data_IF_804664884626
#
_entry.id   IF_804664884626
#
_cell.length_a   1.000
_cell.length_b   1.000
_cell.length_c   1.000
_cell.angle_alpha   90.00
_cell.angle_beta   90.00
_cell.angle_gamma   90.00
#
_symmetry.space_group_name_H-M   'P 1'
#
loop_
_entity.id
_entity.type
_entity.pdbx_description
1 polymer ?
#
# COMPACT_ATOMS: atom_id res chain seq x y z
N UNK A 1 -12.92 78.84 -21.53
CA UNK A 1 -14.19 77.97 -20.63
C UNK A 1 -13.38 76.98 -21.36
N UNK A 2 -13.35 76.06 -20.21
CA UNK A 2 -12.70 74.90 -20.00
C UNK A 2 -13.91 73.61 -19.96
N UNK A 3 -13.88 73.03 -21.37
CA UNK A 3 -15.11 71.79 -21.34
C UNK A 3 -14.59 70.89 -21.08
N UNK A 4 -15.05 70.02 -19.91
CA UNK A 4 -14.68 69.03 -19.09
C UNK A 4 -15.28 67.89 -20.24
N UNK A 5 -14.15 66.47 -20.17
CA UNK A 5 -14.73 65.85 -20.98
C UNK A 5 -15.27 64.15 -20.07
N UNK A 6 -16.62 64.50 -19.38
CA UNK A 6 -17.23 63.56 -18.27
C UNK A 6 -17.18 62.19 -19.16
N UNK A 7 -17.95 62.11 -20.66
CA UNK A 7 -18.35 61.02 -21.07
C UNK A 7 -17.00 60.04 -21.50
N UNK A 8 -15.94 60.60 -21.76
CA UNK A 8 -14.37 59.70 -22.06
C UNK A 8 -14.12 59.31 -20.80
N UNK A 9 -14.49 59.94 -19.53
CA UNK A 9 -13.78 59.49 -18.55
C UNK A 9 -14.78 58.50 -18.03
N UNK A 10 -16.36 58.78 -18.04
CA UNK A 10 -17.22 57.50 -17.29
C UNK A 10 -16.97 56.35 -18.62
N UNK A 11 -16.49 56.25 -19.86
CA UNK A 11 -16.63 55.09 -20.25
C UNK A 11 -14.92 54.51 -20.29
N UNK A 12 -14.42 54.83 -19.84
CA UNK A 12 -13.21 54.53 -19.38
C UNK A 12 -13.12 53.71 -18.17
N UNK A 13 -13.86 54.29 -17.38
CA UNK A 13 -14.15 53.78 -15.63
C UNK A 13 -14.85 52.41 -16.14
N UNK A 14 -16.06 51.88 -16.81
CA UNK A 14 -16.95 51.54 -17.19
C UNK A 14 -16.33 50.04 -17.52
N UNK A 15 -15.33 50.40 -18.89
CA UNK A 15 -14.18 49.72 -19.60
C UNK A 15 -13.45 48.65 -18.52
N UNK A 16 -12.73 49.55 -17.52
CA UNK A 16 -11.48 49.28 -16.44
C UNK A 16 -12.81 48.51 -15.45
N UNK A 17 -13.76 48.69 -15.23
CA UNK A 17 -14.55 48.01 -14.22
C UNK A 17 -15.00 46.41 -14.66
N UNK A 18 -15.57 46.62 -16.16
CA UNK A 18 -15.46 44.96 -16.61
C UNK A 18 -14.22 44.34 -17.23
N UNK A 19 -13.11 45.16 -17.22
CA UNK A 19 -11.69 44.34 -16.86
C UNK A 19 -11.37 43.76 -15.75
N UNK A 20 -11.33 44.75 -15.10
CA UNK A 20 -11.33 44.05 -13.30
C UNK A 20 -11.81 43.01 -12.79
N UNK A 21 -13.22 42.98 -13.35
CA UNK A 21 -14.42 41.70 -12.92
C UNK A 21 -13.75 40.65 -13.64
N UNK A 22 -13.42 40.84 -14.96
CA UNK A 22 -12.65 39.47 -15.46
C UNK A 22 -11.84 39.29 -15.12
N UNK A 23 -11.06 39.73 -14.84
CA UNK A 23 -9.58 39.40 -14.07
C UNK A 23 -9.67 38.11 -12.99
N UNK A 24 -10.62 38.93 -12.19
CA UNK A 24 -11.12 38.57 -10.67
C UNK A 24 -11.75 37.15 -10.83
N UNK A 25 -12.86 37.10 -11.96
CA UNK A 25 -13.20 36.03 -12.17
C UNK A 25 -12.52 34.70 -12.87
N UNK A 26 -11.97 34.79 -13.78
CA UNK A 26 -10.52 34.10 -14.16
C UNK A 26 -9.68 33.93 -12.61
N UNK A 27 -8.89 34.64 -11.80
CA UNK A 27 -8.42 34.08 -10.59
C UNK A 27 -9.57 33.26 -9.86
N UNK A 28 -10.51 33.43 -9.64
CA UNK A 28 -11.50 32.74 -8.65
C UNK A 28 -11.73 31.30 -9.78
N UNK A 29 -11.98 31.03 -11.01
CA UNK A 29 -11.58 29.96 -11.75
C UNK A 29 -10.38 29.03 -11.61
N UNK A 30 -9.25 29.92 -11.48
CA UNK A 30 -8.16 28.96 -11.18
C UNK A 30 -7.74 28.77 -9.63
N UNK A 31 -8.32 29.13 -8.96
CA UNK A 31 -8.26 28.87 -7.25
C UNK A 31 -9.25 27.97 -6.98
N UNK A 32 -10.22 27.94 -7.58
CA UNK A 32 -11.49 26.95 -7.60
C UNK A 32 -10.60 25.49 -8.42
N UNK A 33 -10.41 25.45 -9.57
CA UNK A 33 -9.16 24.54 -10.25
C UNK A 33 -8.50 23.67 -9.60
N UNK A 34 -7.58 24.30 -8.68
CA UNK A 34 -6.43 23.88 -7.76
C UNK A 34 -6.67 23.48 -6.35
N UNK A 35 -8.11 24.04 -5.86
CA UNK A 35 -8.87 23.51 -4.32
C UNK A 35 -9.78 21.95 -4.98
N UNK A 36 -9.98 21.74 -6.40
CA UNK A 36 -10.20 20.65 -6.54
C UNK A 36 -9.50 19.44 -6.58
N UNK A 37 -8.35 19.72 -7.72
CA UNK A 37 -7.58 18.88 -8.06
C UNK A 37 -6.58 18.64 -6.88
N UNK A 38 -6.43 19.14 -5.57
CA UNK A 38 -6.18 18.56 -4.01
C UNK A 38 -6.83 17.86 -3.44
N UNK A 39 -8.39 17.93 -3.49
CA UNK A 39 -9.48 17.01 -3.18
C UNK A 39 -9.06 15.67 -3.15
N UNK A 40 -9.44 15.62 -4.97
CA UNK A 40 -9.38 14.50 -5.41
C UNK A 40 -8.06 13.17 -5.41
N UNK A 41 -6.85 14.21 -5.02
CA UNK A 41 -5.94 13.36 -4.75
C UNK A 41 -5.77 12.84 -3.29
N UNK A 42 -6.70 13.38 -2.50
CA UNK A 42 -6.28 12.96 -1.01
C UNK A 42 -7.26 11.90 -0.78
N UNK A 43 -8.20 11.10 -1.81
CA UNK A 43 -9.40 10.24 -1.28
C UNK A 43 -9.17 9.20 -2.15
N UNK A 44 -8.08 8.80 -2.69
CA UNK A 44 -7.71 7.32 -3.69
C UNK A 44 -6.60 6.62 -2.41
N UNK A 45 -6.86 6.54 -1.63
CA UNK A 45 -5.90 5.92 -0.54
C UNK A 45 -7.29 4.43 -0.75
N UNK A 46 -7.39 3.91 -1.90
CA UNK A 46 -7.85 2.61 -1.68
C UNK A 46 -7.31 1.55 -0.72
N UNK A 47 -7.64 1.27 0.79
CA UNK A 47 -6.99 -0.27 1.37
C UNK A 47 -6.97 -1.18 0.64
N UNK A 48 -6.04 -1.63 0.10
CA UNK A 48 -5.72 -2.95 -0.12
C UNK A 48 -6.01 -4.36 0.28
N UNK A 49 -5.91 -5.39 0.79
CA UNK A 49 -6.27 -6.21 1.51
C UNK A 49 -4.80 -7.08 0.76
N UNK A 50 -4.03 -7.14 1.76
CA UNK A 50 -2.36 -7.90 1.53
C UNK A 50 -2.75 -9.87 1.49
N UNK A 51 -3.64 -9.46 2.82
CA UNK A 51 -4.42 -10.98 3.08
C UNK A 51 -5.71 -10.86 3.42
N UNK A 52 -6.58 -11.46 2.84
CA UNK A 52 -8.32 -10.93 2.31
C UNK A 52 -8.49 -11.91 3.87
N UNK A 53 -9.26 -11.43 4.27
CA UNK A 53 -9.98 -12.29 5.36
C UNK A 53 -10.68 -13.36 4.46
N UNK A 54 -11.11 -14.19 5.35
CA UNK A 54 -11.80 -15.84 5.47
C UNK A 54 -10.96 -16.24 4.30
N UNK A 55 -9.92 -16.10 3.85
CA UNK A 55 -9.63 -17.09 2.72
C UNK A 55 -8.95 -17.98 3.04
N UNK A 56 -7.87 -17.96 4.55
CA UNK A 56 -7.02 -19.29 5.10
C UNK A 56 -7.87 -19.71 6.00
N UNK A 57 -7.32 -20.77 7.14
CA UNK A 57 -7.52 -21.61 7.59
C UNK A 57 -7.38 -20.28 9.20
N UNK A 58 -5.71 -20.71 8.97
CA UNK A 58 -5.20 -19.67 10.30
C UNK A 58 -4.29 -18.98 9.27
N UNK A 59 -4.24 -17.66 10.36
CA UNK A 59 -3.03 -16.73 9.58
C UNK A 59 -2.01 -16.38 11.28
N UNK A 60 -1.08 -16.27 10.99
CA UNK A 60 -0.19 -15.96 12.23
C UNK A 60 1.52 -15.11 11.56
N UNK A 61 1.25 -13.67 12.30
CA UNK A 61 2.58 -13.07 11.85
C UNK A 61 3.91 -13.15 12.56
N UNK A 62 4.84 -13.44 11.82
CA UNK A 62 6.32 -14.03 12.18
C UNK A 62 7.25 -13.32 12.35
N UNK A 63 7.06 -12.26 11.57
CA UNK A 63 8.44 -11.30 11.77
C UNK A 63 8.67 -10.02 10.42
N UNK A 64 8.65 -8.65 11.15
CA UNK A 64 8.63 -7.61 9.74
C UNK A 64 7.60 -7.87 8.76
N UNK A 65 7.66 -8.21 7.81
CA UNK A 65 6.20 -8.30 6.78
C UNK A 65 5.62 -9.49 6.69
N UNK A 66 6.50 -10.36 7.17
CA UNK A 66 6.22 -11.70 6.90
C UNK A 66 5.13 -12.36 8.01
N UNK A 67 3.82 -13.51 7.40
CA UNK A 67 2.43 -13.90 7.81
C UNK A 67 3.30 -15.43 7.23
N UNK A 68 2.77 -15.88 8.30
CA UNK A 68 2.06 -17.47 8.01
C UNK A 68 0.54 -17.65 7.61
N UNK A 69 0.63 -18.44 6.92
CA UNK A 69 -0.91 -19.35 6.89
C UNK A 69 -0.89 -20.44 6.13
N UNK A 70 -2.40 -20.93 6.07
CA UNK A 70 -2.74 -22.48 5.81
C UNK A 70 -3.63 -22.17 4.60
N UNK A 71 -3.45 -22.82 3.75
CA UNK A 71 -4.37 -23.26 2.37
C UNK A 71 -5.26 -24.17 3.05
N UNK A 72 -6.53 -23.87 2.62
CA UNK A 72 -7.85 -24.99 2.40
C UNK A 72 -7.38 -26.53 2.53
N UNK A 73 -6.33 -26.78 1.27
CA UNK A 73 -5.75 -28.24 1.36
C UNK A 73 -4.83 -28.74 2.40
N UNK A 74 -4.53 -27.37 3.61
CA UNK A 74 -3.33 -27.85 4.74
C UNK A 74 -1.98 -27.91 4.15
N UNK A 75 -1.63 -27.05 3.13
CA UNK A 75 -0.27 -26.94 2.77
C UNK A 75 -0.26 -25.53 3.87
N UNK A 76 1.04 -25.38 4.19
CA UNK A 76 1.65 -23.99 4.87
C UNK A 76 2.55 -23.26 3.57
N UNK A 77 2.32 -21.91 4.27
CA UNK A 77 2.36 -20.75 3.13
C UNK A 77 3.36 -19.35 4.21
N UNK A 78 4.16 -18.86 3.50
CA UNK A 78 4.25 -17.50 4.07
C UNK A 78 4.17 -16.57 2.69
N UNK A 79 3.54 -15.32 2.98
CA UNK A 79 3.52 -14.05 2.43
C UNK A 79 3.97 -13.15 3.06
N UNK A 80 4.89 -12.32 2.47
CA UNK A 80 6.00 -11.09 1.97
C UNK A 80 5.02 -9.88 1.77
N UNK A 81 4.20 -9.14 3.22
CA UNK A 81 3.29 -7.92 2.62
C UNK A 81 4.22 -7.34 1.97
N UNK A 82 5.27 -6.67 2.18
CA UNK A 82 5.76 -5.77 1.83
C UNK A 82 5.98 -6.27 0.02
N UNK A 83 6.20 -7.05 -0.82
CA UNK A 83 5.95 -7.45 -1.49
C UNK A 83 5.33 -8.10 -2.29
N UNK A 84 3.96 -8.64 -1.70
CA UNK A 84 2.72 -9.65 -2.06
C UNK A 84 3.24 -11.04 -2.61
N UNK A 85 4.55 -11.37 -1.85
CA UNK A 85 4.94 -12.91 -2.30
C UNK A 85 4.29 -13.70 -1.97
N UNK A 86 4.17 -14.92 -2.37
CA UNK A 86 3.72 -15.95 -1.78
C UNK A 86 4.85 -17.42 -2.14
N UNK A 87 4.99 -17.94 -0.56
CA UNK A 87 5.77 -18.72 -0.71
C UNK A 87 5.55 -20.26 0.01
N UNK A 88 5.20 -21.62 -0.51
CA UNK A 88 4.45 -22.47 -0.51
C UNK A 88 5.52 -23.42 0.25
N UNK A 89 5.13 -24.16 0.91
CA UNK A 89 5.80 -25.09 1.27
C UNK A 89 5.03 -26.97 1.45
N UNK A 90 4.76 -27.35 0.26
CA UNK A 90 3.80 -28.32 -0.11
C UNK A 90 4.92 -29.84 0.67
N UNK A 91 5.99 -30.01 0.93
CA UNK A 91 6.52 -30.70 1.76
C UNK A 91 7.02 -30.91 2.74
N UNK A 92 6.97 -29.71 3.66
CA UNK A 92 7.16 -29.53 5.02
C UNK A 92 4.96 -29.90 5.71
N UNK A 93 5.32 -29.86 6.78
CA UNK A 93 4.08 -29.88 7.73
C UNK A 93 3.90 -28.57 8.53
N UNK A 94 4.91 -27.80 8.56
CA UNK A 94 4.76 -26.76 9.48
C UNK A 94 5.85 -25.57 9.30
N UNK A 95 6.36 -24.71 9.12
CA UNK A 95 7.84 -23.53 9.15
C UNK A 95 7.46 -22.50 9.97
N UNK A 96 8.47 -22.34 10.78
CA UNK A 96 9.17 -21.18 11.74
C UNK A 96 9.68 -20.34 11.35
N UNK A 97 9.71 -18.74 11.55
CA UNK A 97 10.87 -17.64 11.40
C UNK A 97 11.64 -18.38 12.70
N UNK A 98 12.96 -17.77 12.15
CA UNK A 98 14.13 -18.38 13.31
C UNK A 98 15.09 -16.63 13.26
N UNK A 99 15.47 -16.60 12.10
CA UNK A 99 16.66 -15.32 11.97
C UNK A 99 16.43 -14.67 10.58
N UNK A 100 17.57 -14.03 10.34
CA UNK A 100 16.88 -13.24 8.89
C UNK A 100 17.57 -14.26 7.80
N UNK A 101 16.27 -14.52 7.23
CA UNK A 101 16.81 -15.58 5.13
C UNK A 101 16.68 -16.71 6.35
N UNK A 102 16.39 -17.49 7.35
CA UNK A 102 16.58 -18.58 7.98
C UNK A 102 15.09 -19.01 8.65
N UNK A 103 14.92 -20.10 8.62
CA UNK A 103 13.25 -20.45 8.71
C UNK A 103 13.56 -21.85 9.21
N UNK A 104 12.67 -22.43 10.32
CA UNK A 104 12.74 -23.77 11.19
C UNK A 104 11.53 -24.51 10.02
N UNK A 105 11.95 -25.59 9.55
CA UNK A 105 10.71 -26.10 8.86
C UNK A 105 10.55 -27.60 9.19
N UNK A 106 9.08 -27.70 9.84
CA UNK A 106 9.23 -29.34 10.18
C UNK A 106 8.63 -30.49 9.10
N UNK A 107 9.06 -31.75 9.42
CA UNK A 107 8.23 -32.81 8.23
C UNK A 107 8.13 -33.80 9.47
N UNK A 108 7.01 -34.78 9.53
CA UNK A 108 7.29 -35.55 10.83
C UNK A 108 8.31 -35.95 11.48
N UNK A 109 8.06 -34.69 12.56
CA UNK A 109 8.71 -34.44 14.09
C UNK A 109 10.00 -34.31 13.96
N UNK A 110 10.66 -34.19 12.58
CA UNK A 110 12.05 -33.58 11.87
C UNK A 110 11.85 -32.42 11.83
N UNK A 111 13.14 -31.48 11.97
CA UNK A 111 13.32 -30.05 11.99
C UNK A 111 14.63 -29.63 11.18
N UNK A 112 14.57 -28.92 9.99
CA UNK A 112 15.46 -28.50 8.94
C UNK A 112 15.57 -26.83 9.24
N UNK A 113 17.06 -26.83 8.98
CA UNK A 113 16.83 -24.80 8.53
C UNK A 113 17.02 -25.02 7.12
N UNK A 114 16.29 -24.12 7.01
CA UNK A 114 15.63 -23.66 5.21
C UNK A 114 15.78 -22.43 5.04
N UNK A 115 16.02 -21.90 3.56
CA UNK A 115 15.65 -20.63 3.05
C UNK A 115 14.56 -19.86 3.03
N UNK A 116 13.99 -18.93 2.60
CA UNK A 116 12.75 -18.37 2.55
C UNK A 116 12.04 -18.85 1.40
N UNK A 117 12.68 -20.06 0.43
CA UNK A 117 12.38 -20.63 -0.42
C UNK A 117 12.22 -22.31 -0.03
N UNK A 118 12.58 -22.25 1.25
CA UNK A 118 12.36 -24.28 1.57
C UNK A 118 13.36 -24.60 1.40
N UNK A 119 14.73 -24.27 0.78
CA UNK A 119 15.65 -25.33 0.85
C UNK A 119 16.65 -25.24 1.65
N UNK A 120 17.03 -26.85 2.49
CA UNK A 120 17.56 -27.30 2.92
C UNK A 120 18.74 -26.58 3.04
N UNK A 121 19.71 -25.81 4.69
CA UNK A 121 20.81 -24.83 4.07
C UNK A 121 21.74 -25.78 4.99
N UNK A 122 21.33 -27.31 5.40
CA UNK A 122 22.27 -27.94 5.86
C UNK A 122 21.63 -29.60 5.75
N UNK A 123 22.01 -30.82 5.64
CA UNK A 123 22.11 -32.08 6.06
C UNK A 123 21.72 -32.42 7.21
N UNK A 124 21.59 -31.36 8.03
CA UNK A 124 21.31 -31.65 9.63
C UNK A 124 20.07 -31.88 9.94
N UNK A 125 19.54 -33.13 10.47
CA UNK A 125 18.23 -32.99 11.04
C UNK A 125 18.15 -33.04 12.62
N UNK A 126 16.75 -32.06 13.01
CA UNK A 126 16.63 -31.71 14.42
C UNK A 126 15.63 -33.17 14.97
N UNK A 127 15.53 -33.62 16.02
CA UNK A 127 14.07 -33.87 16.70
C UNK A 127 13.61 -33.06 17.25
N UNK A 128 12.44 -33.44 17.87
CA UNK A 128 11.39 -32.97 18.51
C UNK A 128 12.14 -32.77 19.83
N UNK A 129 12.26 -32.01 20.80
CA UNK A 129 12.56 -32.03 22.21
C UNK A 129 11.46 -32.11 23.36
N UNK A 130 10.31 -32.19 22.38
CA UNK A 130 8.92 -32.40 23.15
C UNK A 130 8.08 -33.77 22.46
N UNK A 131 8.99 -34.26 22.17
CA UNK A 131 8.16 -35.68 21.70
C UNK A 131 7.96 -36.47 22.77
#
# INVERSE_FOLDING_TARGET
MIIRTEGKERHNYLLNRKKISLLIFALFLIFSSTMVSNLINKTNTQWEWVIKPSLYKDISFLEGNLFKFYKNSGEVCIIDASTKDIYEYPLFDDIYFDRENVFIANKNSSFFYVDKSGNKLSDKTYENIYS
#
